data_IF_377856886639
#
_entry.id   IF_377856886639
#
_cell.length_a   1.000
_cell.length_b   1.000
_cell.length_c   1.000
_cell.angle_alpha   90.00
_cell.angle_beta   90.00
_cell.angle_gamma   90.00
#
_symmetry.space_group_name_H-M   'P 1'
#
loop_
_entity.id
_entity.type
_entity.pdbx_description
1 polymer ?
#
# COMPACT_ATOMS: atom_id res chain seq x y z
N UNK A 1 22.49 -20.09 -35.14
CA UNK A 1 22.13 -18.13 -34.72
C UNK A 1 21.18 -18.09 -33.53
N UNK A 2 20.35 -19.29 -33.07
CA UNK A 2 19.89 -19.16 -32.21
C UNK A 2 19.90 -19.18 -30.44
N UNK A 3 21.41 -19.93 -30.40
CA UNK A 3 21.88 -20.41 -29.01
C UNK A 3 22.55 -18.70 -28.69
N UNK A 4 23.17 -18.37 -29.03
CA UNK A 4 23.77 -17.16 -28.40
C UNK A 4 22.78 -15.90 -27.77
N UNK A 5 21.66 -15.81 -27.93
CA UNK A 5 20.83 -15.00 -28.07
C UNK A 5 20.16 -14.94 -26.61
N UNK A 6 20.26 -16.56 -26.53
CA UNK A 6 19.54 -17.12 -25.23
C UNK A 6 20.11 -16.91 -24.13
N UNK A 7 21.24 -17.00 -24.18
CA UNK A 7 22.72 -16.94 -23.19
C UNK A 7 22.70 -15.43 -22.59
N UNK A 8 22.45 -14.22 -22.91
CA UNK A 8 22.66 -13.19 -23.29
C UNK A 8 21.30 -12.53 -22.43
N UNK A 9 20.01 -13.40 -22.35
CA UNK A 9 19.26 -12.81 -21.48
C UNK A 9 19.23 -13.13 -19.89
N UNK A 10 20.19 -14.46 -19.79
CA UNK A 10 20.17 -14.35 -18.36
C UNK A 10 21.14 -13.04 -17.29
N UNK A 11 21.65 -12.33 -17.87
CA UNK A 11 22.47 -11.54 -16.89
C UNK A 11 21.87 -10.15 -16.86
N UNK A 12 20.76 -9.91 -17.03
CA UNK A 12 19.82 -8.96 -17.08
C UNK A 12 19.37 -8.97 -15.19
N UNK A 13 19.95 -7.41 -14.28
CA UNK A 13 19.49 -7.52 -13.49
C UNK A 13 17.99 -7.61 -13.30
N UNK A 14 17.34 -8.49 -12.64
CA UNK A 14 15.98 -9.11 -12.49
C UNK A 14 15.02 -7.58 -11.57
N UNK A 15 14.04 -7.11 -12.14
CA UNK A 15 13.53 -6.17 -11.70
C UNK A 15 12.63 -6.81 -10.05
N UNK A 16 12.80 -5.91 -9.15
CA UNK A 16 12.34 -6.01 -7.69
C UNK A 16 11.02 -5.74 -7.41
N UNK A 17 10.23 -7.02 -7.44
CA UNK A 17 8.51 -6.52 -7.10
C UNK A 17 8.27 -6.77 -5.90
N UNK A 18 7.40 -6.32 -5.20
CA UNK A 18 6.76 -6.11 -4.17
C UNK A 18 5.13 -6.47 -5.07
N UNK A 19 4.52 -7.83 -4.42
CA UNK A 19 2.91 -7.92 -4.78
C UNK A 19 2.19 -7.10 -2.69
N UNK A 20 1.85 -6.19 -2.85
CA UNK A 20 0.83 -5.60 -1.79
C UNK A 20 -0.14 -6.05 -1.85
N UNK A 21 -1.26 -6.93 -0.88
CA UNK A 21 -2.47 -6.93 -0.81
C UNK A 21 -2.76 -5.73 0.00
N UNK A 22 -3.82 -4.62 -0.52
CA UNK A 22 -4.37 -3.93 0.48
C UNK A 22 -5.60 -4.50 1.32
N UNK A 23 -6.11 -3.82 2.30
CA UNK A 23 -7.96 -3.95 3.18
C UNK A 23 -7.54 -5.22 4.05
N UNK A 24 -6.81 -6.43 4.16
CA UNK A 24 -6.83 -6.44 5.06
C UNK A 24 -6.77 -6.50 6.68
N UNK A 25 -7.56 -6.93 7.06
CA UNK A 25 -8.26 -6.77 8.34
C UNK A 25 -9.77 -5.89 8.43
N UNK A 26 -10.14 -5.67 6.35
CA UNK A 26 -11.65 -5.46 6.57
C UNK A 26 -13.02 -5.91 6.25
N UNK A 27 -12.48 -7.36 6.18
CA UNK A 27 -13.69 -8.37 6.76
C UNK A 27 -12.92 -9.95 6.18
N UNK A 28 -13.72 -11.06 6.95
CA UNK A 28 -12.89 -12.51 6.73
C UNK A 28 -12.69 -12.97 5.42
N UNK A 29 -13.72 -12.46 4.20
CA UNK A 29 -13.62 -12.76 3.33
C UNK A 29 -12.29 -12.00 2.54
N UNK A 30 -12.20 -10.82 2.14
CA UNK A 30 -10.62 -10.00 2.29
C UNK A 30 -9.46 -11.15 2.93
N UNK A 31 -9.65 -11.05 4.25
CA UNK A 31 -8.51 -11.73 4.92
C UNK A 31 -7.91 -13.02 4.19
N UNK A 32 -9.34 -14.32 3.74
CA UNK A 32 -9.23 -15.46 3.49
C UNK A 32 -8.66 -15.70 2.19
N UNK A 33 -8.70 -14.62 1.33
CA UNK A 33 -8.19 -14.29 -0.10
C UNK A 33 -6.81 -13.83 -0.02
N UNK A 34 -6.83 -13.09 0.43
CA UNK A 34 -5.22 -12.78 0.61
C UNK A 34 -4.14 -13.78 1.09
N UNK A 35 -4.63 -14.49 2.31
CA UNK A 35 -3.98 -15.56 2.77
C UNK A 35 -3.60 -16.40 1.94
N UNK A 36 -4.92 -17.09 1.32
CA UNK A 36 -4.90 -17.95 0.28
C UNK A 36 -3.70 -17.65 -1.02
N UNK A 37 -3.66 -16.16 -1.29
CA UNK A 37 -2.31 -15.93 -2.12
C UNK A 37 -0.98 -15.98 -1.78
N UNK A 38 -1.19 -15.46 -0.28
CA UNK A 38 0.81 -15.80 0.00
C UNK A 38 0.81 -17.11 0.25
N UNK A 39 -0.32 -17.68 1.33
CA UNK A 39 0.33 -19.44 1.20
C UNK A 39 0.43 -19.99 -0.49
N UNK A 40 0.29 -19.52 -1.49
CA UNK A 40 0.83 -19.98 -3.11
C UNK A 40 1.95 -18.86 -3.47
N UNK A 41 2.58 -18.53 -2.61
CA UNK A 41 3.27 -17.06 -2.91
C UNK A 41 3.26 -16.00 -3.92
N UNK A 42 2.10 -15.87 -4.32
CA UNK A 42 1.72 -14.98 -5.45
C UNK A 42 1.42 -13.21 -4.15
N UNK A 43 1.74 -13.24 -3.07
CA UNK A 43 1.24 -11.88 -2.21
C UNK A 43 2.68 -12.19 -1.24
N UNK A 44 3.50 -10.65 -1.36
CA UNK A 44 4.90 -11.04 -0.59
C UNK A 44 4.43 -9.96 0.66
N UNK A 45 3.50 -9.01 0.49
CA UNK A 45 3.21 -8.04 1.62
C UNK A 45 1.65 -7.52 1.69
N UNK A 46 1.10 -7.28 2.96
CA UNK A 46 0.06 -6.77 3.14
C UNK A 46 -0.02 -5.87 3.82
N UNK A 47 -1.68 -4.65 3.75
CA UNK A 47 -1.30 -3.39 4.70
C UNK A 47 -2.95 -3.99 5.68
N UNK A 48 -2.76 -3.49 6.72
CA UNK A 48 -3.43 -3.98 7.97
C UNK A 48 -4.50 -2.37 8.18
N UNK A 49 -6.13 -2.34 7.93
CA UNK A 49 -6.77 -1.58 8.27
C UNK A 49 -6.89 -1.82 9.77
N UNK A 50 -6.59 -0.95 10.78
CA UNK A 50 -6.49 -0.78 12.42
C UNK A 50 -7.48 -1.00 12.52
N UNK A 51 -8.61 -0.14 12.51
CA UNK A 51 -9.79 -0.36 12.84
C UNK A 51 -11.13 -1.04 11.66
N UNK A 52 -10.24 -2.10 11.00
CA UNK A 52 -11.43 -2.81 10.34
C UNK A 52 -12.30 -4.27 11.21
N UNK A 53 -13.27 -4.39 10.92
CA UNK A 53 -13.72 -5.34 11.85
C UNK A 53 -13.34 -6.98 11.85
N UNK A 54 -12.52 -6.91 10.79
CA UNK A 54 -12.10 -8.35 10.93
C UNK A 54 -10.31 -8.30 11.23
N UNK A 55 -9.78 -7.09 12.03
CA UNK A 55 -8.59 -6.95 12.24
C UNK A 55 -7.91 -8.26 12.59
N UNK A 56 -8.75 -8.61 14.13
CA UNK A 56 -8.30 -9.92 14.86
C UNK A 56 -8.14 -11.04 14.48
N UNK A 57 -8.76 -11.79 13.30
CA UNK A 57 -8.93 -12.66 12.86
C UNK A 57 -6.88 -12.53 11.96
N UNK A 58 -6.81 -11.72 11.53
CA UNK A 58 -5.95 -11.48 10.52
C UNK A 58 -4.71 -11.23 11.15
N UNK A 59 -4.48 -10.81 12.38
CA UNK A 59 -3.42 -11.00 13.11
C UNK A 59 -2.97 -12.24 13.99
N UNK A 60 -4.01 -13.31 14.25
CA UNK A 60 -4.16 -14.63 14.50
C UNK A 60 -2.90 -14.82 13.29
N UNK A 61 -3.27 -15.14 12.05
CA UNK A 61 -3.06 -15.38 10.68
C UNK A 61 -1.45 -15.22 10.57
N UNK A 62 -1.50 -13.84 10.78
CA UNK A 62 -0.14 -13.48 10.12
C UNK A 62 1.18 -13.98 10.89
N UNK A 63 1.29 -14.50 11.53
CA UNK A 63 2.35 -15.48 12.11
C UNK A 63 2.98 -16.63 11.46
N UNK A 64 1.95 -17.31 10.66
CA UNK A 64 2.02 -18.26 9.38
C UNK A 64 2.53 -17.91 8.50
N UNK A 65 2.90 -16.62 8.26
CA UNK A 65 3.70 -16.29 6.81
C UNK A 65 4.69 -15.29 7.47
N UNK A 66 5.95 -15.71 7.57
CA UNK A 66 6.84 -15.07 8.18
C UNK A 66 7.93 -14.70 6.84
N UNK A 67 7.27 -15.01 5.32
CA UNK A 67 8.32 -14.41 4.31
C UNK A 67 7.87 -13.32 3.66
N UNK A 68 6.37 -13.03 4.72
CA UNK A 68 5.57 -11.93 3.79
C UNK A 68 6.05 -10.94 4.75
N UNK A 69 5.36 -9.59 4.32
CA UNK A 69 6.13 -8.15 5.25
C UNK A 69 4.55 -8.02 5.62
N UNK A 70 4.30 -7.08 6.82
CA UNK A 70 3.12 -6.64 7.35
C UNK A 70 3.79 -4.93 7.57
N UNK A 71 1.99 -4.33 6.90
CA UNK A 71 2.53 -2.49 7.25
C UNK A 71 0.90 -2.41 7.84
N UNK A 72 0.62 -0.76 8.16
CA UNK A 72 -0.20 -0.21 8.27
C UNK A 72 -1.19 0.53 7.11
N UNK A 73 -2.17 0.01 6.85
CA UNK A 73 -3.10 0.27 5.98
C UNK A 73 -3.94 1.47 6.78
N UNK A 74 -3.18 2.94 6.72
CA UNK A 74 -3.74 4.18 7.23
C UNK A 74 -5.12 4.39 7.27
N UNK A 75 -5.99 4.79 8.05
CA UNK A 75 -7.45 4.94 7.40
C UNK A 75 -8.37 5.75 8.43
N UNK A 76 -8.90 6.98 7.28
CA UNK A 76 -9.87 8.36 7.74
C UNK A 76 -10.70 8.24 6.54
N UNK A 77 -11.20 7.02 5.89
CA UNK A 77 -12.43 7.13 5.18
C UNK A 77 -13.32 6.11 4.87
N UNK A 78 -13.69 5.00 5.96
CA UNK A 78 -13.94 4.14 6.32
C UNK A 78 -14.01 3.87 7.67
N UNK A 79 -15.42 2.85 8.55
CA UNK A 79 -15.18 2.38 9.44
C UNK A 79 -15.33 3.50 10.26
N UNK A 80 -15.41 3.11 12.14
CA UNK A 80 -15.39 4.15 12.90
C UNK A 80 -14.05 4.07 13.35
N UNK A 81 -13.89 5.61 14.01
CA UNK A 81 -12.80 5.59 14.74
C UNK A 81 -12.09 5.43 15.28
N UNK A 82 -10.39 5.12 15.79
CA UNK A 82 -10.11 4.31 16.91
C UNK A 82 -10.43 5.57 18.48
N UNK A 83 -10.20 6.73 18.15
CA UNK A 83 -10.31 7.70 18.95
C UNK A 83 -11.76 8.54 18.85
N UNK A 84 -11.99 9.16 20.41
CA UNK A 84 -13.35 10.13 19.99
C UNK A 84 -12.48 11.55 20.65
N UNK A 85 -12.43 12.01 19.21
CA UNK A 85 -11.99 13.34 19.18
C UNK A 85 -12.75 13.82 18.14
N UNK A 86 -13.42 15.54 18.92
CA UNK A 86 -14.45 16.33 18.25
C UNK A 86 -13.71 16.80 17.02
N UNK A 87 -12.88 16.76 17.19
CA UNK A 87 -12.56 17.50 15.60
C UNK A 87 -12.67 16.27 14.19
N UNK A 88 -12.74 15.11 14.69
CA UNK A 88 -13.09 14.28 13.86
C UNK A 88 -14.32 13.73 13.27
N UNK A 89 -15.30 14.28 13.90
CA UNK A 89 -16.55 14.91 13.08
C UNK A 89 -17.00 15.91 12.65
N UNK A 90 -15.74 16.72 11.94
CA UNK A 90 -16.09 16.82 10.21
C UNK A 90 -15.86 15.95 9.57
N UNK A 91 -15.31 14.76 9.26
CA UNK A 91 -15.01 13.60 8.32
C UNK A 91 -15.84 12.79 8.63
N UNK A 92 -16.63 12.21 9.77
CA UNK A 92 -17.36 11.36 9.77
C UNK A 92 -18.90 11.90 9.18
N UNK A 93 -19.58 10.06 8.89
CA UNK A 93 -20.66 9.92 8.62
C UNK A 93 -21.82 10.48 9.09
N UNK A 94 -23.31 10.64 8.93
CA UNK A 94 -24.25 10.43 9.73
C UNK A 94 -24.47 8.80 10.73
N UNK A 95 -23.85 8.06 10.35
CA UNK A 95 -23.69 6.37 11.14
C UNK A 95 -22.19 6.37 12.10
N UNK A 96 -21.99 7.52 12.38
CA UNK A 96 -20.02 7.62 12.62
C UNK A 96 -19.20 7.07 12.52
N UNK A 97 -19.09 6.75 11.38
CA UNK A 97 -18.09 6.60 10.66
C UNK A 97 -17.12 7.57 9.55
N UNK A 98 -15.87 7.19 9.12
CA UNK A 98 -15.50 8.06 8.46
C UNK A 98 -15.84 8.17 6.42
N UNK A 99 -15.77 9.17 6.48
CA UNK A 99 -16.97 9.45 5.12
C UNK A 99 -15.53 9.93 4.19
N UNK A 100 -15.15 9.45 3.05
CA UNK A 100 -14.24 9.54 2.00
C UNK A 100 -14.75 11.15 1.59
N UNK A 101 -16.07 11.27 1.55
CA UNK A 101 -17.00 12.65 0.32
C UNK A 101 -16.19 13.69 1.92
N UNK A 102 -16.54 13.74 3.17
CA UNK A 102 -16.94 14.47 3.74
C UNK A 102 -15.24 14.90 4.13
N UNK A 103 -14.17 13.86 3.96
CA UNK A 103 -12.96 14.15 4.14
C UNK A 103 -12.36 15.37 2.77
N UNK A 104 -12.93 14.49 1.85
CA UNK A 104 -12.53 15.42 0.82
C UNK A 104 -12.81 17.12 0.69
N UNK A 105 -14.40 16.99 1.42
CA UNK A 105 -14.50 18.57 1.12
C UNK A 105 -14.80 19.54 2.57
N UNK A 106 -13.73 18.61 3.50
CA UNK A 106 -13.25 19.24 4.91
C UNK A 106 -12.50 20.35 4.85
N UNK A 107 -12.33 21.70 5.24
CA UNK A 107 -11.28 22.63 5.24
C UNK A 107 -10.23 21.84 6.62
N UNK A 108 -9.17 21.14 6.25
CA UNK A 108 -8.30 20.64 6.79
C UNK A 108 -7.35 21.82 7.50
N UNK A 109 -8.14 21.89 9.04
CA UNK A 109 -7.34 22.92 9.65
C UNK A 109 -6.72 22.24 10.48
N UNK A 110 -5.97 23.22 11.63
CA UNK A 110 -5.09 22.48 12.65
C UNK A 110 -5.30 21.74 13.59
N UNK A 111 -6.55 21.88 13.99
CA UNK A 111 -7.28 20.99 15.10
C UNK A 111 -7.59 19.74 14.35
N UNK A 112 -8.13 19.58 13.04
CA UNK A 112 -8.53 18.40 12.34
C UNK A 112 -7.49 17.76 11.89
N UNK A 113 -5.89 18.43 11.71
CA UNK A 113 -4.94 17.52 11.42
C UNK A 113 -3.93 17.27 12.44
N UNK A 114 -4.41 18.04 13.65
CA UNK A 114 -3.56 17.12 14.98
C UNK A 114 -4.61 15.84 15.35
N UNK A 115 -6.13 15.68 15.29
CA UNK A 115 -6.99 14.48 15.35
C UNK A 115 -7.09 13.69 14.29
N UNK A 116 -6.32 14.14 12.93
CA UNK A 116 -6.16 12.71 12.26
C UNK A 116 -4.61 12.42 12.43
N UNK A 117 -3.94 13.18 12.87
CA UNK A 117 -2.65 12.52 13.56
C UNK A 117 -2.77 11.78 15.05
N UNK A 118 -3.66 11.68 15.63
CA UNK A 118 -3.37 11.23 16.69
C UNK A 118 -4.33 9.86 16.40
N UNK A 119 -5.60 9.93 15.50
CA UNK A 119 -5.99 8.68 14.98
C UNK A 119 -5.23 7.69 14.21
N UNK A 120 -4.24 7.97 13.79
CA UNK A 120 -3.14 7.25 12.62
C UNK A 120 -2.18 7.20 13.48
N UNK A 121 -2.08 7.52 14.65
CA UNK A 121 -1.43 7.48 15.87
C UNK A 121 -1.80 6.02 16.80
N UNK A 122 -3.05 5.80 16.95
CA UNK A 122 -4.08 5.45 17.63
C UNK A 122 -3.73 3.59 17.00
N UNK A 123 -4.57 4.24 15.46
CA UNK A 123 -4.40 2.76 14.59
C UNK A 123 -2.70 2.31 14.69
N UNK A 124 -1.53 3.00 14.04
CA UNK A 124 -0.24 1.98 14.38
C UNK A 124 0.06 1.30 15.80
N UNK A 125 -0.56 2.17 16.85
CA UNK A 125 -0.22 1.85 18.37
C UNK A 125 -1.22 0.34 18.81
N UNK A 126 -2.41 0.75 17.95
CA UNK A 126 -3.17 -0.67 18.43
C UNK A 126 -2.61 -1.77 17.81
N UNK A 127 -1.91 -1.75 16.30
CA UNK A 127 -1.32 -2.71 15.54
C UNK A 127 -0.30 -3.47 16.66
N UNK A 128 0.38 -2.51 17.24
CA UNK A 128 1.78 -3.24 17.52
C UNK A 128 1.46 -3.45 19.28
N UNK A 129 0.59 -2.95 19.97
CA UNK A 129 0.06 -3.62 21.00
C UNK A 129 -0.35 -5.21 20.79
N UNK A 130 -0.76 -5.46 19.89
CA UNK A 130 -1.13 -6.75 19.44
C UNK A 130 -0.36 -7.62 18.55
N UNK A 131 0.77 -6.86 18.88
CA UNK A 131 2.11 -8.23 18.40
C UNK A 131 2.75 -7.93 17.23
N UNK A 132 2.14 -7.03 16.28
CA UNK A 132 2.28 -7.09 14.51
C UNK A 132 3.77 -5.99 14.54
N UNK A 133 4.91 -6.68 13.58
CA UNK A 133 6.02 -5.65 13.05
C UNK A 133 5.91 -5.39 12.19
N UNK A 134 6.03 -3.87 12.11
CA UNK A 134 5.20 -3.71 10.99
C UNK A 134 6.26 -2.70 9.98
N UNK A 135 6.32 -3.35 9.12
CA UNK A 135 6.76 -2.99 7.89
C UNK A 135 7.22 -1.43 7.40
N UNK A 136 6.07 -0.93 7.11
CA UNK A 136 5.55 -0.07 5.80
C UNK A 136 4.34 1.06 6.38
N UNK A 137 4.10 1.80 5.47
CA UNK A 137 2.66 2.29 5.82
C UNK A 137 2.50 2.74 4.33
N UNK A 138 0.89 2.63 4.23
CA UNK A 138 0.43 3.12 3.48
C UNK A 138 -0.96 4.00 3.57
N UNK A 139 -1.90 4.09 2.83
CA UNK A 139 -3.52 4.06 3.15
C UNK A 139 -4.19 3.93 2.46
N UNK A 140 -6.00 3.50 2.80
CA UNK A 140 -7.23 3.52 2.30
C UNK A 140 -7.45 4.49 1.40
N UNK A 141 -7.50 4.31 0.27
CA UNK A 141 -7.92 5.15 -0.54
C UNK A 141 -6.88 6.16 -0.85
N UNK A 142 -5.55 6.16 -1.02
CA UNK A 142 -4.11 6.36 -1.03
C UNK A 142 -4.43 8.09 -0.03
N UNK A 143 -5.13 7.94 0.61
CA UNK A 143 -4.89 9.34 1.54
C UNK A 143 -3.60 10.27 2.18
N UNK A 144 -2.55 9.11 2.13
CA UNK A 144 -1.37 9.66 2.51
C UNK A 144 -0.74 9.85 1.74
N UNK A 145 -1.27 10.15 0.53
CA UNK A 145 -0.48 11.13 -0.73
C UNK A 145 -1.04 12.37 -0.71
N UNK A 146 -2.29 13.05 -0.34
CA UNK A 146 -2.23 14.14 -0.35
C UNK A 146 -1.81 15.12 0.93
N UNK A 147 -1.26 16.51 -0.08
CA UNK A 147 -0.65 17.29 0.05
C UNK A 147 -0.64 17.99 1.05
N UNK A 148 -2.26 18.37 1.59
CA UNK A 148 -2.44 18.83 2.87
C UNK A 148 -2.68 18.06 4.06
N UNK A 149 -2.10 16.40 4.24
CA UNK A 149 -1.58 15.57 4.68
C UNK A 149 -0.28 15.33 5.37
N UNK A 150 0.57 16.34 4.15
CA UNK A 150 2.16 15.40 4.48
C UNK A 150 2.89 15.64 5.53
N UNK A 151 2.54 17.01 5.98
CA UNK A 151 2.90 17.25 7.53
C UNK A 151 2.91 16.38 8.33
N UNK A 152 1.06 15.73 8.47
CA UNK A 152 0.63 14.65 9.57
C UNK A 152 1.68 13.58 8.94
N UNK A 153 1.72 12.89 8.13
CA UNK A 153 2.52 11.60 7.89
C UNK A 153 3.67 11.68 8.16
N UNK A 154 4.65 13.01 8.11
CA UNK A 154 5.66 13.00 8.22
C UNK A 154 6.04 12.85 10.37
N UNK A 155 5.00 13.15 10.51
CA UNK A 155 4.57 13.51 11.96
C UNK A 155 4.80 11.98 13.22
N UNK A 156 3.89 11.15 12.20
CA UNK A 156 3.68 9.56 12.55
C UNK A 156 4.44 9.02 12.64
N UNK A 157 5.58 9.19 10.97
CA UNK A 157 6.60 8.08 10.50
C UNK A 157 8.06 8.67 11.61
N UNK A 158 7.71 10.04 12.16
CA UNK A 158 9.01 10.18 13.07
C UNK A 158 8.79 9.67 14.39
N UNK A 159 7.08 9.71 14.78
CA UNK A 159 6.93 9.50 16.42
C UNK A 159 6.84 7.74 16.45
N UNK A 160 6.86 6.80 15.03
CA UNK A 160 7.22 5.44 15.34
C UNK A 160 8.00 4.93 14.54
N UNK A 161 9.03 5.78 14.25
CA UNK A 161 10.56 5.18 13.69
C UNK A 161 9.35 4.87 11.76
N UNK A 162 9.32 4.60 11.39
CA UNK A 162 8.88 3.90 10.65
C UNK A 162 8.95 4.53 9.25
N UNK A 163 10.22 3.95 8.32
CA UNK A 163 11.02 4.88 7.46
C UNK A 163 10.33 4.71 6.25
N UNK A 164 9.75 3.24 5.82
CA UNK A 164 9.49 2.61 4.59
C UNK A 164 7.85 3.15 4.23
N UNK A 165 7.59 4.15 3.24
CA UNK A 165 6.16 4.22 2.73
C UNK A 165 5.97 4.23 1.53
N UNK A 166 4.55 4.18 1.01
CA UNK A 166 4.22 3.87 -0.35
C UNK A 166 4.50 4.90 -0.76
N UNK A 167 4.70 5.01 -2.42
CA UNK A 167 4.76 6.41 -3.47
C UNK A 167 2.89 6.74 -3.69
N UNK A 168 3.29 7.88 -4.78
CA UNK A 168 1.97 7.75 -5.33
C UNK A 168 2.29 7.16 -6.72
N UNK A 169 1.08 6.98 -7.24
CA UNK A 169 1.30 5.75 -8.49
C UNK A 169 2.03 6.80 -9.76
N UNK A 170 2.80 5.78 -10.11
CA UNK A 170 4.08 6.97 -11.44
C UNK A 170 4.18 6.16 -12.37
N UNK A 171 3.85 4.83 -12.27
CA UNK A 171 3.59 3.91 -13.59
C UNK A 171 2.22 4.25 -13.95
N UNK A 172 2.30 4.67 -15.56
CA UNK A 172 0.88 4.68 -16.38
C UNK A 172 1.23 4.81 -17.76
N UNK A 173 0.29 4.45 -18.59
CA UNK A 173 0.17 4.48 -20.11
C UNK A 173 0.25 5.80 -20.13
N UNK A 174 -0.67 6.69 -19.50
CA UNK A 174 -1.11 8.14 -19.87
C UNK A 174 -0.34 8.98 -19.13
N UNK A 175 0.76 9.54 -19.71
CA UNK A 175 1.52 10.95 -18.09
C UNK A 175 0.42 12.26 -18.51
N UNK A 176 -0.77 12.30 -17.54
CA UNK A 176 -1.52 13.55 -17.34
C UNK A 176 -0.88 14.83 -15.92
N UNK A 177 -1.78 15.95 -15.67
CA UNK A 177 -1.05 16.46 -14.60
C UNK A 177 -1.14 15.90 -13.16
N UNK A 178 -1.81 14.61 -13.34
CA UNK A 178 -1.57 14.25 -11.94
C UNK A 178 -0.54 13.75 -11.67
N UNK A 179 -0.34 12.62 -12.83
CA UNK A 179 1.40 12.29 -13.10
C UNK A 179 2.08 13.01 -12.30
N UNK A 180 2.69 14.14 -12.92
CA UNK A 180 3.59 15.48 -12.66
C UNK A 180 3.56 15.67 -11.16
N UNK A 181 2.30 15.66 -10.43
CA UNK A 181 2.10 16.20 -8.92
C UNK A 181 2.58 15.13 -8.12
N UNK A 182 2.18 13.76 -8.60
CA UNK A 182 2.85 12.78 -8.37
C UNK A 182 4.28 12.49 -8.00
N UNK A 183 5.20 13.02 -9.11
CA UNK A 183 6.24 12.67 -9.14
C UNK A 183 7.07 13.96 -8.23
N UNK A 184 6.32 15.21 -7.65
CA UNK A 184 6.74 16.00 -7.04
C UNK A 184 6.29 15.49 -5.46
N UNK A 185 5.46 14.83 -5.15
CA UNK A 185 5.12 14.00 -4.12
C UNK A 185 6.15 12.87 -3.61
N UNK A 186 6.55 12.08 -4.62
CA UNK A 186 7.45 11.04 -4.44
C UNK A 186 8.47 11.73 -3.96
N UNK A 187 9.22 12.63 -4.84
CA UNK A 187 10.66 13.20 -4.53
C UNK A 187 10.38 13.59 -2.83
N UNK A 188 9.38 14.83 -2.62
CA UNK A 188 9.08 15.41 -1.68
C UNK A 188 9.47 13.89 -0.29
N UNK A 189 8.95 12.86 -0.89
CA UNK A 189 8.48 11.61 0.44
C UNK A 189 9.82 11.38 0.90
N UNK A 190 10.66 11.14 -0.56
CA UNK A 190 12.10 10.78 0.05
C UNK A 190 12.83 11.41 0.26
N UNK A 191 12.84 13.08 0.32
CA UNK A 191 14.05 14.16 0.89
C UNK A 191 13.43 14.27 2.45
N UNK A 192 12.13 14.06 2.44
CA UNK A 192 11.96 14.15 3.81
C UNK A 192 12.29 12.86 4.74
N UNK A 193 12.85 13.05 6.16
CA UNK A 193 13.12 11.99 7.25
C UNK A 193 13.44 10.41 6.44
N UNK A 194 14.33 10.80 5.76
CA UNK A 194 14.94 9.77 4.81
C UNK A 194 13.85 8.58 4.73
N UNK A 195 12.97 8.71 3.58
CA UNK A 195 12.07 7.54 3.71
C UNK A 195 12.48 6.65 2.33
N UNK A 196 12.29 5.66 2.78
CA UNK A 196 12.57 4.42 1.45
C UNK A 196 11.28 4.21 0.62
N UNK A 197 11.38 4.37 -0.14
CA UNK A 197 10.33 3.91 -0.95
C UNK A 197 11.06 2.98 -2.58
N UNK A 198 9.82 2.20 -2.81
CA UNK A 198 9.91 1.70 -3.96
C UNK A 198 10.45 2.57 -5.43
N UNK A 199 10.74 2.47 -5.84
CA UNK A 199 10.78 3.49 -7.35
C UNK A 199 9.80 3.34 -8.45
N UNK A 200 9.06 2.17 -8.50
CA UNK A 200 7.92 2.58 -9.00
C UNK A 200 6.45 2.03 -8.21
N UNK A 201 5.05 2.56 -8.93
CA UNK A 201 3.90 1.81 -8.35
C UNK A 201 2.73 2.01 -9.46
N UNK A 202 2.03 0.98 -9.49
CA UNK A 202 0.89 0.74 -10.18
C UNK A 202 0.32 -0.34 -9.71
N UNK A 203 -1.18 -0.29 -9.97
CA UNK A 203 -2.10 -1.67 -10.13
C UNK A 203 -1.69 -2.57 -10.97
N UNK A 204 -2.23 -3.17 -10.55
CA UNK A 204 -1.60 -5.13 -11.86
C UNK A 204 -2.12 -4.36 -13.19
N UNK A 205 -3.56 -4.16 -13.14
CA UNK A 205 -3.82 -4.09 -14.57
C UNK A 205 -2.83 -2.91 -15.67
N UNK A 206 -2.32 -1.82 -14.63
CA UNK A 206 -1.66 -0.96 -15.50
C UNK A 206 -0.13 -1.00 -15.56
N UNK A 207 0.27 -1.82 -14.91
CA UNK A 207 1.26 -2.86 -14.94
C UNK A 207 1.67 -3.40 -16.12
N UNK A 208 0.73 -4.19 -16.73
CA UNK A 208 0.48 -5.41 -17.45
C UNK A 208 0.63 -4.38 -18.89
N UNK A 209 0.19 -3.44 -19.08
CA UNK A 209 -0.29 -2.46 -19.93
C UNK A 209 1.18 -1.91 -20.33
N UNK A 210 1.91 -1.77 -19.30
CA UNK A 210 3.22 -0.83 -19.47
C UNK A 210 4.37 -1.04 -19.08
N UNK A 211 4.57 -2.72 -19.70
CA UNK A 211 5.54 -3.60 -19.35
C UNK A 211 7.04 -3.03 -19.94
N UNK A 212 6.59 -2.25 -21.05
CA UNK A 212 7.85 -1.60 -21.38
C UNK A 212 8.41 -0.85 -21.00
N UNK A 213 7.64 -0.17 -20.48
CA UNK A 213 8.02 1.02 -19.50
C UNK A 213 8.71 0.92 -18.01
N UNK A 214 8.28 -0.55 -17.54
CA UNK A 214 8.41 -0.47 -16.22
C UNK A 214 9.81 -0.89 -16.05
N UNK A 215 11.32 -1.75 -16.95
CA UNK A 215 12.56 -1.58 -16.87
C UNK A 215 13.30 -0.34 -16.67
N UNK A 216 12.68 0.64 -16.51
CA UNK A 216 13.40 2.09 -15.60
C UNK A 216 13.41 1.84 -14.55
N UNK A 217 12.29 1.25 -13.89
CA UNK A 217 12.47 1.15 -12.18
C UNK A 217 13.26 -0.14 -11.42
N UNK A 218 13.95 0.20 -10.80
CA UNK A 218 14.96 -1.04 -9.95
C UNK A 218 14.35 -1.85 -9.24
N UNK A 219 13.00 -1.00 -8.52
CA UNK A 219 11.51 -1.65 -7.42
C UNK A 219 10.54 -1.39 -8.06
N UNK A 220 9.48 -2.03 -7.85
CA UNK A 220 8.14 -2.01 -8.14
C UNK A 220 7.03 -2.20 -7.22
N UNK A 221 6.40 -1.80 -6.85
CA UNK A 221 5.24 -2.14 -6.00
C UNK A 221 3.85 -2.17 -7.04
N UNK A 222 3.30 -3.34 -6.82
CA UNK A 222 1.63 -4.16 -7.46
C UNK A 222 0.78 -4.04 -6.35
N UNK A 223 -0.04 -3.32 -6.09
CA UNK A 223 -1.07 -2.97 -5.67
C UNK A 223 -2.34 -3.63 -6.06
N UNK A 224 -2.98 -4.77 -5.31
CA UNK A 224 -3.67 -5.37 -5.29
C UNK A 224 -5.09 -5.39 -4.19
N UNK A 225 -6.07 -6.00 -4.54
CA UNK A 225 -7.33 -5.69 -3.77
C UNK A 225 -8.13 -6.95 -3.53
N UNK A 226 -7.54 -8.05 -2.95
CA UNK A 226 -8.02 -9.63 -3.27
C UNK A 226 -9.43 -9.89 -2.41
N UNK A 227 -10.22 -10.32 -2.70
CA UNK A 227 -11.39 -10.63 -1.72
C UNK A 227 -12.55 -9.53 -2.08
N UNK A 228 -12.05 -8.69 -3.10
CA UNK A 228 -13.27 -7.29 -3.27
C UNK A 228 -13.94 -7.57 -4.03
N UNK A 229 -15.13 -7.74 -4.73
CA UNK A 229 -16.20 -8.24 -6.06
C UNK A 229 -15.73 -7.44 -6.85
N UNK A 230 -15.52 -5.90 -7.06
CA UNK A 230 -14.91 -5.34 -7.78
C UNK A 230 -13.21 -5.30 -8.77
N UNK A 231 -12.37 -6.16 -7.98
CA UNK A 231 -11.16 -6.77 -8.38
C UNK A 231 -10.87 -8.36 -8.54
N UNK A 232 -11.96 -8.54 -8.72
CA UNK A 232 -12.00 -10.02 -8.99
C UNK A 232 -11.13 -10.89 -10.83
N UNK A 233 -11.11 -9.33 -11.52
CA UNK A 233 -10.61 -9.88 -12.47
C UNK A 233 -8.87 -9.68 -12.21
N UNK A 234 -8.29 -8.46 -11.48
CA UNK A 234 -7.03 -8.67 -10.96
C UNK A 234 -6.80 -9.85 -10.46
N UNK A 235 -7.61 -10.16 -9.54
CA UNK A 235 -7.03 -11.45 -8.54
C UNK A 235 -6.94 -12.34 -9.48
N UNK A 236 -7.60 -12.88 -10.16
CA UNK A 236 -7.55 -13.49 -11.28
C UNK A 236 -6.13 -13.34 -12.49
N UNK A 237 -6.11 -12.38 -12.47
CA UNK A 237 -4.48 -12.05 -13.55
C UNK A 237 -3.74 -12.01 -12.92
N UNK A 238 -3.23 -12.46 -11.57
CA UNK A 238 -2.21 -12.45 -10.00
C UNK A 238 -2.21 -13.44 -10.28
N UNK A 239 -3.17 -14.75 -10.27
CA UNK A 239 -2.93 -16.36 -10.41
C UNK A 239 -2.35 -16.68 -11.84
N UNK A 240 -2.76 -15.68 -12.84
CA UNK A 240 -2.12 -16.36 -14.51
C UNK A 240 -0.32 -16.78 -14.36
N UNK A 241 -0.07 -16.79 -15.35
CA UNK A 241 1.76 -17.48 -15.25
C UNK A 241 1.80 -15.87 -15.67
N UNK A 242 1.59 -14.27 -15.19
CA UNK A 242 1.91 -13.43 -16.08
C UNK A 242 3.71 -13.48 -15.50
N UNK A 243 4.42 -13.41 -14.94
CA UNK A 243 5.78 -13.49 -15.11
C UNK A 243 5.66 -14.13 -16.27
N UNK A 244 5.31 -15.20 -16.93
CA UNK A 244 5.82 -15.26 -18.08
C UNK A 244 5.46 -14.53 -19.51
N UNK A 245 4.82 -13.53 -19.49
CA UNK A 245 4.66 -12.53 -20.14
C UNK A 245 5.31 -11.53 -20.44
N UNK A 246 6.34 -11.52 -19.43
CA UNK A 246 7.71 -10.10 -18.94
C UNK A 246 8.60 -10.85 -19.79
N UNK A 247 8.95 -9.42 -20.84
CA UNK A 247 10.39 -9.56 -21.56
C UNK A 247 11.12 -9.51 -20.51
N UNK A 248 11.68 -9.14 -19.47
CA UNK A 248 12.65 -9.09 -18.47
C UNK A 248 12.13 -10.11 -17.48
N UNK A 249 13.27 -10.33 -16.51
CA UNK A 249 12.89 -11.42 -14.81
C UNK A 249 12.59 -10.61 -14.12
N UNK A 250 11.92 -11.35 -12.75
CA UNK A 250 11.49 -10.41 -11.76
C UNK A 250 12.39 -11.83 -11.17
N UNK A 251 12.05 -10.77 -9.77
CA UNK A 251 12.61 -11.14 -8.40
C UNK A 251 11.40 -10.59 -7.26
N UNK A 252 10.40 -11.18 -6.48
CA UNK A 252 9.42 -11.21 -6.09
C UNK A 252 10.55 -11.02 -5.02
N UNK A 253 10.36 -9.94 -4.20
CA UNK A 253 10.56 -9.19 -2.55
C UNK A 253 9.27 -8.79 -1.79
N UNK A 254 9.52 -8.87 -0.75
CA UNK A 254 9.01 -8.27 0.03
C UNK A 254 9.33 -6.56 1.24
N UNK A 255 8.73 -6.17 1.70
CA UNK A 255 8.97 -4.83 2.00
C UNK A 255 9.76 -4.53 3.10
N UNK A 256 10.40 -5.81 3.86
CA UNK A 256 11.75 -5.83 4.44
C UNK A 256 12.90 -5.59 3.84
N UNK A 257 13.03 -6.01 2.62
CA UNK A 257 14.05 -6.35 1.67
C UNK A 257 14.37 -5.12 0.79
N UNK A 258 13.47 -4.32 0.86
CA UNK A 258 13.54 -3.13 0.10
C UNK A 258 14.50 -1.94 1.20
#
# INVERSE_FOLDING_TARGET
MGLRQAHLRRDQAKTRIIINADDLGRSAAVNDAIFALMARGLVTSATVIANGPAVGDCLVRMGTFPSCSFGVHLNITEFQPLTDLPALGQILGGNGEFSRERLRDARLNVDLKHAIFQEWSAQIQRLRDLGMSISHLDSHHDIHTDPRLFGTLKRVQRRFAIRKVRIAANISTDPNLRFRRNRIWNTALRLFYRTTTTSGLADFATFMQAANRVQLHSSIELVVHPGHPRFAAETRMLESPWVEALAFGVHLINYREL
#
